data_IF_635599169276
#
_entry.id   IF_635599169276
#
_cell.length_a   1.000
_cell.length_b   1.000
_cell.length_c   1.000
_cell.angle_alpha   90.00
_cell.angle_beta   90.00
_cell.angle_gamma   90.00
#
_symmetry.space_group_name_H-M   'P 1'
#
loop_
_entity.id
_entity.type
_entity.pdbx_description
1 polymer ?
#
# COMPACT_ATOMS: atom_id res chain seq x y z
N UNK A 1 2.29 19.33 11.23
CA UNK A 1 1.88 18.43 11.06
C UNK A 1 1.91 18.33 9.19
N UNK A 2 2.39 17.18 9.03
CA UNK A 2 2.50 16.77 7.45
C UNK A 2 1.52 16.46 6.74
N UNK A 3 0.75 16.93 5.51
CA UNK A 3 -0.60 16.42 5.32
C UNK A 3 -0.20 15.01 4.90
N UNK A 4 -1.39 14.12 4.84
CA UNK A 4 -1.34 12.68 4.57
C UNK A 4 -1.23 12.68 3.05
N UNK A 5 -0.52 11.78 2.19
CA UNK A 5 -0.88 11.29 0.49
C UNK A 5 -2.12 10.89 0.62
N UNK A 6 -2.79 10.74 -0.48
CA UNK A 6 -3.98 10.21 -0.94
C UNK A 6 -3.93 8.85 -0.79
N UNK A 7 -2.61 8.41 -1.43
CA UNK A 7 -2.00 6.66 -1.08
C UNK A 7 -2.68 6.23 1.09
N UNK A 8 -1.87 7.42 1.46
CA UNK A 8 -2.25 6.99 2.92
C UNK A 8 -3.58 7.08 3.51
N UNK A 9 -4.52 8.19 3.28
CA UNK A 9 -5.71 8.16 2.84
C UNK A 9 -6.76 7.03 2.71
N UNK A 10 -5.90 6.47 1.57
CA UNK A 10 -6.66 5.22 0.83
C UNK A 10 -6.75 3.76 2.04
N UNK A 11 -5.25 3.89 2.51
CA UNK A 11 -5.10 2.69 3.61
C UNK A 11 -5.75 2.32 4.39
N UNK A 12 -5.96 4.08 5.06
CA UNK A 12 -6.66 4.73 6.42
C UNK A 12 -8.11 4.12 6.65
N UNK A 13 -9.23 4.66 5.07
CA UNK A 13 -10.08 4.00 5.00
C UNK A 13 -10.13 2.33 4.95
N UNK A 14 -9.54 1.64 4.12
CA UNK A 14 -8.99 -0.32 4.40
C UNK A 14 -9.07 -0.45 5.73
N UNK A 15 -7.86 0.28 6.55
CA UNK A 15 -8.04 -0.31 7.94
C UNK A 15 -9.38 0.00 8.81
N UNK A 16 -10.12 1.15 8.55
CA UNK A 16 -11.06 2.01 9.31
C UNK A 16 -12.20 0.54 9.06
N UNK A 17 -12.83 0.44 7.63
CA UNK A 17 -13.20 -1.09 7.31
C UNK A 17 -12.91 -2.75 8.22
N UNK A 18 -12.01 -2.93 8.51
CA UNK A 18 -11.46 -3.85 9.30
C UNK A 18 -11.89 -3.97 10.62
N UNK A 19 -11.53 -2.51 10.99
CA UNK A 19 -11.49 -1.80 12.33
C UNK A 19 -13.24 -1.93 12.86
N UNK A 20 -14.03 -1.77 11.75
CA UNK A 20 -15.27 -1.45 12.21
C UNK A 20 -15.90 -3.29 12.02
N UNK A 21 -15.31 -3.89 11.48
CA UNK A 21 -15.73 -5.50 11.40
C UNK A 21 -15.43 -6.48 12.90
N UNK A 22 -13.87 -5.78 13.57
CA UNK A 22 -13.91 -5.47 14.71
C UNK A 22 -14.70 -4.97 15.69
N UNK A 23 -16.05 -4.32 15.82
CA UNK A 23 -17.09 -3.70 16.31
C UNK A 23 -16.52 -2.02 16.86
N UNK A 24 -15.19 -1.42 16.06
CA UNK A 24 -14.33 -0.15 16.51
C UNK A 24 -15.42 0.81 15.63
N UNK A 25 -16.36 2.10 15.91
CA UNK A 25 -17.16 3.04 15.51
C UNK A 25 -16.30 4.22 15.35
N UNK A 26 -16.60 4.98 14.33
CA UNK A 26 -16.17 6.46 14.78
C UNK A 26 -16.86 7.06 13.82
N UNK A 27 -16.57 8.03 14.58
CA UNK A 27 -17.96 9.36 14.49
C UNK A 27 -17.48 9.25 13.17
N UNK A 28 -18.73 10.24 12.09
CA UNK A 28 -19.12 10.58 11.34
C UNK A 28 -18.49 12.40 11.50
N UNK A 29 -18.54 12.93 12.54
CA UNK A 29 -18.19 14.31 12.37
C UNK A 29 -16.66 14.28 13.46
N UNK A 30 -16.00 15.17 12.58
CA UNK A 30 -14.64 15.51 13.13
C UNK A 30 -13.53 15.08 12.40
N UNK A 31 -11.97 14.31 13.14
CA UNK A 31 -11.01 13.99 12.44
C UNK A 31 -10.84 12.10 12.13
N UNK A 32 -11.67 12.11 10.94
CA UNK A 32 -11.58 11.11 10.97
C UNK A 32 -10.10 10.41 10.90
N UNK A 33 -9.39 10.64 9.71
CA UNK A 33 -7.94 10.10 9.80
C UNK A 33 -7.14 9.73 11.09
N UNK A 34 -7.57 10.91 12.07
CA UNK A 34 -6.55 10.91 13.59
C UNK A 34 -7.51 9.73 14.45
N UNK A 35 -8.59 9.79 14.32
CA UNK A 35 -9.25 8.56 14.90
C UNK A 35 -8.94 7.11 14.40
N UNK A 36 -8.94 7.01 13.66
CA UNK A 36 -8.39 5.55 12.75
C UNK A 36 -6.69 5.41 13.02
N UNK A 37 -6.20 6.06 13.00
CA UNK A 37 -4.78 6.04 13.52
C UNK A 37 -4.74 6.12 14.80
N UNK A 38 -5.18 6.72 16.05
CA UNK A 38 -5.16 6.46 17.21
C UNK A 38 -5.66 5.08 17.61
N UNK A 39 -6.77 4.55 16.68
CA UNK A 39 -7.43 3.37 17.15
C UNK A 39 -6.44 1.85 16.76
N UNK A 40 -5.38 2.24 15.50
CA UNK A 40 -4.45 1.25 14.77
C UNK A 40 -3.40 1.47 16.10
N UNK A 41 -2.81 2.37 16.56
CA UNK A 41 -1.98 2.80 17.26
C UNK A 41 -2.00 2.04 18.34
N UNK A 42 -3.24 1.51 19.34
CA UNK A 42 -3.89 0.90 20.42
C UNK A 42 -4.22 -0.44 19.90
N UNK A 43 -4.01 -0.60 18.58
CA UNK A 43 -4.50 -2.39 18.55
C UNK A 43 -3.24 -3.41 18.87
N UNK A 44 -3.55 -4.48 19.59
CA UNK A 44 -2.69 -5.08 20.42
C UNK A 44 -1.83 -5.56 18.98
N UNK A 45 -2.46 -6.50 17.99
CA UNK A 45 -1.28 -6.52 16.47
C UNK A 45 -0.98 -5.56 15.46
N UNK A 46 -0.83 -4.22 15.82
CA UNK A 46 -0.31 -3.36 15.23
C UNK A 46 0.89 -3.51 14.52
N UNK A 47 2.09 -4.22 15.60
CA UNK A 47 3.41 -4.21 14.57
C UNK A 47 3.13 -5.19 13.81
N UNK A 48 2.62 -6.62 13.96
CA UNK A 48 2.70 -7.89 13.26
C UNK A 48 2.33 -7.10 12.13
N UNK A 49 1.09 -6.47 11.99
CA UNK A 49 -0.17 -6.17 11.16
C UNK A 49 1.08 -5.43 10.20
N UNK A 50 1.83 -4.49 10.66
CA UNK A 50 2.59 -3.86 9.61
C UNK A 50 3.55 -4.55 8.72
N UNK A 51 4.31 -5.51 9.84
CA UNK A 51 5.45 -6.59 9.41
C UNK A 51 5.02 -7.27 7.76
N UNK A 52 3.76 -7.79 7.83
CA UNK A 52 2.90 -8.12 6.80
C UNK A 52 2.64 -7.25 5.43
N UNK A 53 2.12 -5.99 5.61
CA UNK A 53 2.14 -4.93 4.87
C UNK A 53 3.46 -4.78 3.85
N UNK A 54 4.31 -4.87 5.03
CA UNK A 54 5.71 -4.25 5.01
C UNK A 54 6.59 -5.65 3.75
N UNK A 55 6.11 -6.51 3.67
CA UNK A 55 6.34 -7.75 3.65
C UNK A 55 5.69 -7.88 1.86
N UNK A 56 4.55 -7.56 2.12
CA UNK A 56 3.33 -7.44 0.43
C UNK A 56 4.10 -6.27 -0.37
N UNK A 57 4.36 -5.42 -0.13
CA UNK A 57 4.31 -4.32 -0.90
C UNK A 57 6.12 -4.42 -1.26
N UNK A 58 6.96 -4.94 -0.48
CA UNK A 58 8.46 -5.82 -0.74
C UNK A 58 8.56 -6.68 -2.18
N UNK A 59 7.22 -7.55 -1.92
CA UNK A 59 6.94 -8.44 -2.62
C UNK A 59 6.65 -8.06 -4.30
N UNK A 60 5.95 -6.82 -4.34
CA UNK A 60 5.09 -6.00 -5.24
C UNK A 60 6.19 -5.75 -6.05
N UNK A 61 7.10 -4.40 -5.34
CA UNK A 61 8.52 -4.08 -5.48
C UNK A 61 9.02 -4.82 -6.47
N UNK A 62 9.59 -6.03 -5.82
CA UNK A 62 10.76 -6.97 -6.85
C UNK A 62 9.91 -7.40 -7.54
N UNK A 63 8.79 -7.77 -8.02
CA UNK A 63 8.26 -8.19 -9.55
C UNK A 63 7.85 -7.36 -10.38
N UNK A 64 7.88 -5.72 -10.08
CA UNK A 64 8.10 -4.93 -10.88
C UNK A 64 9.56 -4.68 -11.45
N UNK A 65 10.15 -5.54 -10.94
CA UNK A 65 11.98 -5.11 -11.25
C UNK A 65 12.18 -6.47 -12.31
N UNK A 66 10.94 -7.05 -12.41
CA UNK A 66 11.43 -8.04 -13.46
C UNK A 66 10.63 -7.98 -15.31
N UNK A 67 10.18 -7.10 -15.12
CA UNK A 67 9.47 -6.78 -16.31
C UNK A 67 11.00 -6.24 -16.97
N UNK A 68 11.47 -7.42 -18.24
CA UNK A 68 12.58 -6.98 -18.74
C UNK A 68 12.44 -5.80 -19.83
N UNK A 69 13.91 -4.72 -19.27
CA UNK A 69 14.06 -3.76 -19.94
C UNK A 69 14.00 -4.11 -21.25
N UNK A 70 13.06 -3.62 -22.41
CA UNK A 70 12.79 -3.74 -23.77
C UNK A 70 14.27 -4.15 -24.70
N UNK A 71 14.59 -4.90 -25.10
CA UNK A 71 15.83 -5.65 -25.14
C UNK A 71 15.71 -4.50 -26.61
N UNK A 72 16.69 -4.00 -27.13
CA UNK A 72 16.70 -3.23 -28.20
C UNK A 72 17.36 -3.71 -29.23
N UNK A 73 16.65 -4.70 -29.60
CA UNK A 73 16.62 -6.18 -30.70
C UNK A 73 17.63 -5.17 -31.82
N UNK A 74 18.89 -5.49 -32.39
CA UNK A 74 20.09 -4.83 -32.74
C UNK A 74 18.57 -5.40 -34.59
N UNK A 75 18.65 -4.34 -35.21
CA UNK A 75 18.39 -4.12 -36.62
C UNK A 75 18.63 -4.76 -37.69
N UNK A 76 17.86 -6.01 -37.96
CA UNK A 76 18.43 -7.02 -38.50
C UNK A 76 19.11 -6.81 -40.05
N UNK A 77 20.06 -6.88 -40.61
CA UNK A 77 21.01 -6.99 -41.08
C UNK A 77 20.26 -8.14 -42.61
N UNK A 78 19.78 -7.70 -43.80
CA UNK A 78 19.58 -8.42 -44.58
C UNK A 78 20.54 -9.58 -45.11
N UNK A 79 19.87 -10.08 -45.67
CA UNK A 79 21.08 -11.00 -46.38
C UNK A 79 21.01 -11.21 -47.85
N UNK A 80 21.69 -10.24 -48.97
CA UNK A 80 21.50 -10.12 -49.94
C UNK A 80 21.87 -10.96 -51.08
N UNK A 81 20.93 -11.62 -51.23
CA UNK A 81 21.12 -12.88 -52.59
C UNK A 81 21.77 -12.41 -53.72
#
# INVERSE_FOLDING_TARGET
MKPLSERAKKRLRIAAGLLRKQGVRFAKDGDFYGLVMKAIESHAAKDQLRELVDWVEAYDAASDSEKPSGGSRPRGEAPRS
#
